data_IF_445252908186
#
_entry.id   IF_445252908186
#
_cell.length_a   1.000
_cell.length_b   1.000
_cell.length_c   1.000
_cell.angle_alpha   90.00
_cell.angle_beta   90.00
_cell.angle_gamma   90.00
#
_symmetry.space_group_name_H-M   'P 1'
#
loop_
_entity.id
_entity.type
_entity.pdbx_description
1 polymer ?
#
# COMPACT_ATOMS: atom_id res chain seq x y z
N UNK A 1 16.79 -27.48 -24.23
CA UNK A 1 15.68 -26.26 -23.49
C UNK A 1 14.41 -26.57 -24.60
N UNK A 2 13.23 -27.18 -23.79
CA UNK A 2 11.47 -28.09 -24.47
C UNK A 2 11.50 -26.58 -24.39
N UNK A 3 10.41 -26.86 -25.55
CA UNK A 3 9.20 -25.76 -25.82
C UNK A 3 8.90 -25.13 -24.98
N UNK A 4 8.10 -25.79 -23.95
CA UNK A 4 7.72 -25.36 -22.79
C UNK A 4 8.17 -24.57 -21.78
N UNK A 5 9.29 -24.52 -21.63
CA UNK A 5 10.81 -23.91 -20.45
C UNK A 5 10.65 -22.91 -21.03
N UNK A 6 11.16 -22.80 -22.80
CA UNK A 6 11.15 -21.32 -23.56
C UNK A 6 9.66 -20.17 -23.09
N UNK A 7 8.80 -21.04 -23.37
CA UNK A 7 7.30 -20.02 -23.34
C UNK A 7 7.21 -19.76 -21.95
N UNK A 8 7.71 -20.27 -20.74
CA UNK A 8 7.06 -20.43 -18.97
C UNK A 8 7.82 -19.12 -18.60
N UNK A 9 9.13 -19.35 -19.12
CA UNK A 9 10.24 -18.14 -19.02
C UNK A 9 10.13 -17.04 -19.82
N UNK A 10 9.30 -17.07 -21.07
CA UNK A 10 9.45 -15.68 -21.93
C UNK A 10 7.70 -15.14 -21.41
N UNK A 11 6.74 -15.61 -20.97
CA UNK A 11 5.63 -15.09 -20.25
C UNK A 11 5.98 -14.33 -18.91
N UNK A 12 5.46 -13.34 -19.07
CA UNK A 12 6.18 -11.94 -17.72
C UNK A 12 5.15 -12.60 -16.67
N UNK A 13 5.07 -13.52 -16.21
CA UNK A 13 3.64 -13.58 -15.25
C UNK A 13 3.80 -13.31 -13.41
N UNK A 14 4.95 -13.39 -13.53
CA UNK A 14 5.51 -12.64 -11.88
C UNK A 14 5.76 -11.38 -12.49
N UNK A 15 6.29 -10.94 -13.49
CA UNK A 15 6.27 -8.96 -13.26
C UNK A 15 4.78 -8.53 -13.33
N UNK A 16 4.20 -9.30 -14.05
CA UNK A 16 2.40 -8.67 -13.96
C UNK A 16 2.12 -9.15 -12.76
N UNK A 17 2.43 -10.04 -12.20
CA UNK A 17 1.86 -10.02 -10.60
C UNK A 17 2.38 -9.29 -9.72
N UNK A 18 3.23 -8.98 -9.98
CA UNK A 18 4.21 -7.85 -8.89
C UNK A 18 3.78 -6.34 -9.39
N UNK A 19 3.73 -5.81 -10.16
CA UNK A 19 3.20 -4.91 -10.69
C UNK A 19 1.65 -4.51 -10.03
N UNK A 20 0.97 -5.38 -10.65
CA UNK A 20 -0.43 -5.76 -9.65
C UNK A 20 -0.81 -5.74 -8.27
N UNK A 21 0.40 -6.58 -7.73
CA UNK A 21 0.07 -6.62 -6.21
C UNK A 21 0.43 -5.16 -5.47
N UNK A 22 2.00 -4.50 -6.29
CA UNK A 22 2.42 -3.76 -5.70
C UNK A 22 1.50 -2.44 -6.35
N UNK A 23 0.68 -2.29 -6.62
CA UNK A 23 -0.70 -1.64 -6.99
C UNK A 23 -1.90 -1.22 -6.44
N UNK A 24 -2.31 -2.66 -6.16
CA UNK A 24 -3.23 -3.23 -5.03
C UNK A 24 -2.70 -2.29 -3.67
N UNK A 25 -1.26 -2.77 -3.31
CA UNK A 25 -0.87 -2.39 -1.85
C UNK A 25 -1.23 -0.75 -2.14
N UNK A 26 -0.92 0.09 -2.94
CA UNK A 26 -1.00 1.33 -2.99
C UNK A 26 -2.50 1.95 -2.96
N UNK A 27 -3.33 1.17 -3.53
CA UNK A 27 -4.60 1.50 -3.85
C UNK A 27 -5.13 1.18 -2.39
N UNK A 28 -4.88 -0.33 -1.76
CA UNK A 28 -5.39 -0.15 -0.47
C UNK A 28 -4.68 0.84 0.73
N UNK A 29 -3.61 0.96 0.64
CA UNK A 29 -2.93 2.03 1.19
C UNK A 29 -3.81 3.60 1.12
N UNK A 30 -3.73 4.15 0.18
CA UNK A 30 -4.71 5.35 -0.35
C UNK A 30 -5.89 5.19 0.34
N UNK A 31 -6.47 4.45 0.33
CA UNK A 31 -8.11 4.11 0.60
C UNK A 31 -8.33 4.05 2.42
N UNK A 32 -7.03 3.48 2.82
CA UNK A 32 -7.03 3.62 4.22
C UNK A 32 -6.74 4.80 5.12
N UNK A 33 -5.37 5.49 4.28
CA UNK A 33 -5.36 7.08 4.37
C UNK A 33 -6.20 7.79 4.62
N UNK A 34 -6.83 7.94 3.00
CA UNK A 34 -8.10 8.59 2.95
C UNK A 34 -9.31 8.60 4.02
N UNK A 35 -9.16 7.46 4.60
CA UNK A 35 -10.28 7.25 5.50
C UNK A 35 -9.54 7.79 7.09
N UNK A 36 -8.56 7.40 7.36
CA UNK A 36 -7.93 7.74 8.47
C UNK A 36 -7.98 9.26 8.42
N UNK A 37 -7.75 9.82 7.37
CA UNK A 37 -7.49 11.47 7.46
C UNK A 37 -9.15 12.23 7.76
N UNK A 38 -10.28 11.87 6.73
CA UNK A 38 -11.50 11.79 6.55
C UNK A 38 -11.82 11.47 8.09
N UNK A 39 -11.37 11.02 8.82
CA UNK A 39 -12.08 10.15 10.40
C UNK A 39 -11.32 11.39 11.48
N UNK A 40 -10.35 11.88 11.23
CA UNK A 40 -9.60 12.87 12.10
C UNK A 40 -10.06 13.99 11.99
N UNK A 41 -10.38 14.42 10.86
CA UNK A 41 -10.43 15.84 10.35
C UNK A 41 -11.81 16.41 10.89
N UNK A 42 -13.23 14.94 10.53
CA UNK A 42 -14.46 15.18 11.36
C UNK A 42 -13.97 15.10 13.06
N UNK A 43 -13.27 14.68 13.09
CA UNK A 43 -13.20 14.80 14.98
C UNK A 43 -12.53 15.92 15.74
N UNK A 44 -11.43 16.35 14.88
CA UNK A 44 -11.25 18.04 14.72
C UNK A 44 -12.27 19.02 14.96
N UNK A 45 -13.03 18.67 13.65
CA UNK A 45 -14.17 19.47 13.62
C UNK A 45 -15.26 19.64 14.42
N UNK A 46 -15.41 18.13 15.35
CA UNK A 46 -16.20 18.24 16.04
C UNK A 46 -15.63 18.44 17.84
N UNK A 47 -14.59 18.80 18.17
CA UNK A 47 -13.83 18.74 19.35
C UNK A 47 -12.34 19.45 18.66
N UNK A 48 -12.24 20.49 18.63
CA UNK A 48 -11.39 21.65 18.17
C UNK A 48 -10.34 21.39 19.35
N UNK A 49 -10.50 21.85 20.76
CA UNK A 49 -9.75 21.28 21.84
C UNK A 49 -8.85 20.39 21.87
N UNK A 50 -9.44 19.08 20.89
CA UNK A 50 -8.41 17.78 20.83
C UNK A 50 -7.73 17.60 19.61
N UNK A 51 -7.10 18.61 18.95
CA UNK A 51 -6.74 18.62 17.53
C UNK A 51 -5.35 18.50 17.67
N UNK A 52 -4.49 18.46 18.70
CA UNK A 52 -3.20 18.13 18.81
C UNK A 52 -3.39 16.67 18.59
N UNK A 53 -3.73 16.13 19.64
CA UNK A 53 -3.96 14.68 20.07
C UNK A 53 -4.57 13.97 18.81
N UNK A 54 -5.31 14.25 18.42
CA UNK A 54 -6.08 14.03 16.94
C UNK A 54 -5.12 13.63 16.01
N UNK A 55 -4.42 14.54 15.32
CA UNK A 55 -3.35 14.53 14.52
C UNK A 55 -2.38 14.03 14.81
N UNK A 56 -2.23 13.87 16.46
CA UNK A 56 -0.35 12.80 16.26
C UNK A 56 -1.51 11.42 16.33
N UNK A 57 -2.19 11.22 16.35
CA UNK A 57 -2.65 9.76 16.34
C UNK A 57 -3.47 9.25 15.13
N UNK A 58 -3.51 10.15 14.18
CA UNK A 58 -3.87 10.27 12.76
C UNK A 58 -2.74 10.21 11.60
N UNK A 59 -1.14 10.78 12.46
CA UNK A 59 -0.32 11.13 11.73
C UNK A 59 0.59 9.30 12.10
N UNK A 60 0.52 8.71 13.09
CA UNK A 60 0.87 7.75 13.80
C UNK A 60 0.11 6.48 12.70
N UNK A 61 -1.16 6.21 12.84
CA UNK A 61 -1.91 5.46 12.06
C UNK A 61 -1.63 5.82 10.62
N UNK A 62 -1.73 6.74 10.27
CA UNK A 62 -1.41 7.13 8.34
C UNK A 62 0.59 6.12 8.22
N UNK A 63 1.30 6.08 9.54
CA UNK A 63 2.59 6.06 9.39
C UNK A 63 2.41 4.58 9.48
N UNK A 64 1.75 3.60 9.63
CA UNK A 64 1.77 2.63 10.17
C UNK A 64 1.26 1.91 8.69
N UNK A 65 0.41 2.06 8.13
CA UNK A 65 -0.65 1.99 6.56
C UNK A 65 0.72 2.13 5.91
N UNK A 66 1.22 3.31 5.80
CA UNK A 66 2.78 3.45 4.72
C UNK A 66 3.36 2.65 5.00
N UNK A 67 4.21 2.14 6.37
CA UNK A 67 4.72 1.05 6.55
C UNK A 67 4.30 -0.20 5.67
N UNK A 68 3.17 -0.69 5.77
CA UNK A 68 2.79 -2.12 5.42
C UNK A 68 2.83 -1.55 3.78
N UNK A 69 2.47 -0.64 3.55
CA UNK A 69 2.01 -0.41 1.86
C UNK A 69 3.67 -0.61 0.86
N UNK A 70 4.53 -0.11 2.00
CA UNK A 70 5.94 0.22 1.69
C UNK A 70 6.67 -1.84 1.35
N UNK A 71 6.00 -2.42 2.54
CA UNK A 71 6.32 -3.56 2.51
C UNK A 71 5.83 -4.14 1.25
N UNK A 72 4.45 -4.07 0.91
CA UNK A 72 3.81 -4.68 0.16
C UNK A 72 4.58 -4.23 -1.11
N UNK A 73 4.99 -3.15 -2.00
CA UNK A 73 5.17 -2.36 -2.88
C UNK A 73 7.28 -3.25 -2.78
N UNK A 74 7.68 -3.47 -1.92
CA UNK A 74 9.15 -4.55 -1.91
C UNK A 74 8.79 -5.67 -2.65
N UNK A 75 7.87 -6.40 -2.07
CA UNK A 75 7.35 -7.76 -2.29
C UNK A 75 6.71 -8.06 -3.70
N UNK A 76 6.58 -7.08 -4.12
CA UNK A 76 5.83 -6.99 -5.69
C UNK A 76 7.23 -6.44 -6.33
N UNK A 77 8.12 -5.97 -6.14
CA UNK A 77 9.44 -5.75 -6.94
C UNK A 77 10.16 -6.61 -6.28
N UNK A 78 10.58 -7.79 -5.83
CA UNK A 78 11.23 -8.97 -5.40
C UNK A 78 10.36 -9.98 -6.27
N UNK A 79 9.10 -9.99 -6.49
CA UNK A 79 8.17 -10.63 -7.38
C UNK A 79 8.61 -10.76 -8.53
N UNK A 80 9.37 -9.16 -8.96
CA UNK A 80 9.55 -9.18 -10.57
C UNK A 80 10.78 -9.71 -10.59
N UNK A 81 11.75 -9.68 -9.84
CA UNK A 81 13.91 -9.92 -10.03
C UNK A 81 13.91 -11.24 -9.63
N UNK A 82 12.56 -12.02 -9.20
CA UNK A 82 13.07 -13.57 -8.53
C UNK A 82 12.48 -14.47 -8.66
#
# INVERSE_FOLDING_TARGET
>A
MSLLTVFLSATPWANAGGAIGAGLGAVGAGIGIGQIGKGALEAIARQPEASNDIRANMILTAALVEGVALFAVIVGILAMFV
#
